data_IF_682459395001
#
_entry.id   IF_682459395001
#
_cell.length_a   1.000
_cell.length_b   1.000
_cell.length_c   1.000
_cell.angle_alpha   90.00
_cell.angle_beta   90.00
_cell.angle_gamma   90.00
#
_symmetry.space_group_name_H-M   'P 1'
#
loop_
_entity.id
_entity.type
_entity.pdbx_description
1 polymer ?
#
# COMPACT_ATOMS: atom_id res chain seq x y z
N UNK A 1 -2.08 -20.22 11.29
CA UNK A 1 -2.88 -18.95 10.99
C UNK A 1 -4.24 -18.83 12.01
N UNK A 2 -4.28 -17.78 12.84
CA UNK A 2 -4.93 -17.16 13.63
C UNK A 2 -6.53 -17.33 13.03
N UNK A 3 -6.86 -18.07 13.93
CA UNK A 3 -9.22 -17.78 13.63
C UNK A 3 -9.50 -16.52 13.23
N UNK A 4 -8.77 -16.17 14.87
CA UNK A 4 -9.50 -14.54 15.11
C UNK A 4 -8.86 -13.39 14.32
N UNK A 5 -7.94 -13.61 14.03
CA UNK A 5 -7.21 -12.75 12.46
C UNK A 5 -8.01 -12.77 11.59
N UNK A 6 -8.32 -13.95 10.92
CA UNK A 6 -8.82 -14.00 10.15
C UNK A 6 -10.80 -13.75 10.05
N UNK A 7 -11.65 -14.67 10.90
CA UNK A 7 -12.76 -13.64 11.25
C UNK A 7 -12.53 -12.03 11.11
N UNK A 8 -11.76 -11.39 11.73
CA UNK A 8 -11.84 -9.89 11.66
C UNK A 8 -11.15 -9.65 10.28
N UNK A 9 -10.38 -9.82 9.78
CA UNK A 9 -10.06 -9.32 8.78
C UNK A 9 -11.37 -9.75 7.75
N UNK A 10 -11.79 -10.95 7.38
CA UNK A 10 -13.21 -11.22 6.57
C UNK A 10 -13.96 -9.62 6.93
N UNK A 11 -14.41 -10.00 8.18
CA UNK A 11 -15.26 -9.17 8.76
C UNK A 11 -14.58 -7.78 8.24
N UNK A 12 -14.12 -6.70 8.31
CA UNK A 12 -13.26 -5.39 7.66
C UNK A 12 -13.73 -5.41 6.39
N UNK A 13 -13.54 -6.55 5.38
CA UNK A 13 -13.82 -6.62 4.48
C UNK A 13 -15.14 -6.14 3.77
N UNK A 14 -15.81 -7.05 4.37
CA UNK A 14 -17.27 -7.02 4.53
C UNK A 14 -17.93 -5.68 4.64
N UNK A 15 -17.54 -5.29 5.88
CA UNK A 15 -17.75 -3.91 6.76
C UNK A 15 -17.15 -2.29 5.39
N UNK A 16 -15.80 -2.81 4.62
CA UNK A 16 -15.46 -1.58 3.63
C UNK A 16 -16.53 -2.26 2.40
N UNK A 17 -16.55 -3.33 1.85
CA UNK A 17 -18.03 -3.36 1.06
C UNK A 17 -19.35 -2.76 1.43
N UNK A 18 -20.05 -2.85 2.69
CA UNK A 18 -21.44 -2.38 2.80
C UNK A 18 -20.62 -0.45 2.87
N UNK A 19 -19.65 -0.37 3.73
CA UNK A 19 -19.50 1.31 3.54
C UNK A 19 -20.01 1.72 1.82
N UNK A 20 -19.72 1.57 0.73
CA UNK A 20 -19.82 1.86 -0.43
C UNK A 20 -21.06 2.35 -0.62
N UNK A 21 -22.43 2.25 0.34
CA UNK A 21 -23.93 2.81 0.14
C UNK A 21 -23.93 4.01 0.86
N UNK A 22 -22.85 4.43 1.30
CA UNK A 22 -22.85 5.95 2.32
C UNK A 22 -22.82 6.92 1.47
N UNK A 23 -24.25 8.19 1.50
CA UNK A 23 -24.31 9.10 0.54
C UNK A 23 -22.76 10.23 0.89
N UNK A 24 -22.36 10.02 1.39
CA UNK A 24 -21.33 11.21 1.62
C UNK A 24 -19.72 10.35 1.36
N UNK A 25 -19.43 9.56 0.60
CA UNK A 25 -18.14 8.44 0.77
C UNK A 25 -16.96 9.71 0.12
N UNK A 26 -16.93 10.78 -0.71
CA UNK A 26 -16.03 11.99 -1.22
C UNK A 26 -15.82 12.59 -0.07
N UNK A 27 -16.56 13.11 0.86
CA UNK A 27 -16.51 13.74 2.21
C UNK A 27 -15.25 13.36 2.91
N UNK A 28 -16.05 11.57 3.18
CA UNK A 28 -15.65 10.81 4.17
C UNK A 28 -14.51 10.30 3.65
N UNK A 29 -13.81 10.03 2.23
CA UNK A 29 -12.64 9.73 1.70
C UNK A 29 -11.64 10.72 2.19
N UNK A 30 -12.29 11.65 1.80
CA UNK A 30 -11.13 13.54 2.11
C UNK A 30 -10.93 13.71 3.53
N UNK A 31 -11.76 13.64 4.31
CA UNK A 31 -11.58 13.34 5.62
C UNK A 31 -10.18 12.40 6.10
N UNK A 32 -10.70 11.05 5.97
CA UNK A 32 -9.74 9.60 6.17
C UNK A 32 -8.63 10.33 5.91
N UNK A 33 -8.38 10.76 4.22
CA UNK A 33 -7.02 11.46 3.70
C UNK A 33 -6.30 12.37 4.63
N UNK A 34 -7.07 13.36 5.06
CA UNK A 34 -6.20 14.06 6.04
C UNK A 34 -6.09 13.64 7.18
N UNK A 35 -6.66 12.79 7.72
CA UNK A 35 -6.55 12.11 8.88
C UNK A 35 -5.08 11.46 8.76
N UNK A 36 -5.18 10.55 7.76
CA UNK A 36 -3.98 9.72 7.72
C UNK A 36 -2.43 10.64 7.28
N UNK A 37 -2.39 11.45 6.27
CA UNK A 37 -1.62 12.60 5.94
C UNK A 37 -1.12 12.99 7.29
N UNK A 38 -2.05 13.70 8.16
CA UNK A 38 -0.87 14.73 9.09
C UNK A 38 -0.62 13.69 9.67
N UNK A 39 -1.35 12.24 10.53
CA UNK A 39 -0.42 11.71 11.50
C UNK A 39 0.68 11.23 10.73
N UNK A 40 0.55 10.50 9.42
CA UNK A 40 2.00 9.93 8.36
C UNK A 40 2.77 11.32 9.25
N UNK A 41 2.72 12.26 8.63
CA UNK A 41 3.86 13.65 8.39
C UNK A 41 4.31 13.41 9.24
N UNK A 42 3.07 13.34 10.72
CA UNK A 42 3.38 13.75 11.82
C UNK A 42 4.65 12.50 12.70
N UNK A 43 4.39 11.30 12.35
CA UNK A 43 4.58 10.24 12.83
C UNK A 43 6.48 10.00 12.17
N UNK A 44 6.70 10.19 10.68
CA UNK A 44 7.80 10.18 10.29
C UNK A 44 8.92 11.57 10.44
N UNK A 45 7.88 12.92 10.87
CA UNK A 45 8.50 14.07 11.66
C UNK A 45 9.57 13.85 12.67
N UNK A 46 8.81 12.89 13.49
CA UNK A 46 9.47 12.32 14.67
C UNK A 46 10.53 11.56 14.57
N UNK A 47 9.88 10.33 13.94
CA UNK A 47 11.32 9.33 13.46
C UNK A 47 12.29 10.23 13.11
N UNK A 48 12.24 11.33 11.84
CA UNK A 48 13.42 12.41 11.38
C UNK A 48 14.03 12.80 12.36
N UNK A 49 13.25 13.36 13.59
CA UNK A 49 14.12 14.36 14.55
C UNK A 49 15.00 13.44 15.61
N UNK A 50 14.21 12.10 15.96
CA UNK A 50 14.87 11.16 16.67
C UNK A 50 16.00 10.49 15.93
N UNK A 51 16.43 11.08 14.66
CA UNK A 51 17.55 10.29 13.96
C UNK A 51 17.28 8.93 13.68
N UNK A 52 15.99 8.09 14.23
CA UNK A 52 15.96 6.74 13.40
C UNK A 52 15.46 6.74 12.01
N UNK A 53 16.46 6.86 11.05
CA UNK A 53 17.20 6.66 10.20
C UNK A 53 16.31 5.48 9.79
N UNK A 54 16.71 4.70 10.02
CA UNK A 54 15.81 2.96 9.56
C UNK A 54 14.34 2.73 9.36
N UNK A 55 13.94 3.69 9.62
CA UNK A 55 12.26 3.68 10.02
C UNK A 55 12.26 4.74 8.86
N UNK A 56 13.20 5.16 7.83
CA UNK A 56 12.49 5.83 6.47
C UNK A 56 11.51 4.87 5.46
N UNK A 57 10.51 5.06 5.00
CA UNK A 57 9.56 4.75 4.42
C UNK A 57 10.18 3.62 2.77
N UNK A 58 10.38 2.93 3.11
CA UNK A 58 10.95 1.75 1.90
C UNK A 58 10.01 0.54 1.77
N UNK A 59 9.02 0.52 2.82
CA UNK A 59 7.95 -0.67 2.45
C UNK A 59 6.69 0.35 1.55
N UNK A 60 6.05 -0.63 0.56
CA UNK A 60 5.55 0.02 -0.25
C UNK A 60 3.98 0.85 0.40
N UNK A 61 3.54 -0.21 1.32
CA UNK A 61 2.46 0.07 2.17
C UNK A 61 2.98 1.72 3.27
N UNK A 62 4.36 1.80 3.24
CA UNK A 62 4.37 3.07 3.91
C UNK A 62 4.36 4.55 2.89
N UNK A 63 4.81 3.96 1.65
CA UNK A 63 4.64 5.31 0.61
C UNK A 63 2.68 5.22 0.22
N UNK A 64 2.35 3.98 0.60
CA UNK A 64 1.45 3.89 -0.43
C UNK A 64 0.13 5.25 0.63
N UNK A 65 0.48 5.12 2.04
CA UNK A 65 -0.18 6.41 2.84
C UNK A 65 -0.16 8.01 2.27
N UNK A 66 1.39 8.19 1.80
CA UNK A 66 1.17 9.19 1.30
C UNK A 66 0.56 9.71 0.20
N UNK A 67 0.92 8.52 -1.09
CA UNK A 67 0.39 9.07 -1.83
C UNK A 67 -1.02 9.08 -2.19
N UNK A 68 -1.31 7.98 -1.67
CA UNK A 68 -3.07 8.03 -2.00
C UNK A 68 -3.83 9.25 -0.87
N UNK A 69 -3.36 9.94 0.47
CA UNK A 69 -3.72 11.19 1.15
C UNK A 69 -3.26 12.17 0.45
N UNK A 70 -2.17 12.00 -0.59
CA UNK A 70 -1.82 13.42 -1.35
C UNK A 70 -2.61 13.66 -2.54
N UNK A 71 -3.09 12.81 -3.37
CA UNK A 71 -3.42 12.88 -4.32
C UNK A 71 -5.15 13.00 -4.32
N UNK A 72 -5.81 12.36 -2.80
CA UNK A 72 -6.92 12.61 -2.54
C UNK A 72 -7.15 13.66 -2.18
N UNK A 73 -6.56 15.00 -0.97
CA UNK A 73 -6.44 16.07 -0.61
C UNK A 73 -6.29 17.12 -1.65
N UNK A 74 -5.58 16.73 -2.34
CA UNK A 74 -5.10 17.99 -2.92
C UNK A 74 -6.11 17.77 -4.50
N UNK A 75 -6.77 16.69 -4.44
CA UNK A 75 -7.75 16.06 -5.67
C UNK A 75 -6.72 16.07 -7.25
N UNK A 76 -5.82 15.56 -7.66
CA UNK A 76 -4.80 14.94 -8.44
C UNK A 76 -5.72 14.11 -9.45
N UNK A 77 -6.74 14.62 -9.87
CA UNK A 77 -7.18 13.24 -11.07
C UNK A 77 -6.56 12.39 -11.82
N UNK A 78 -5.40 13.08 -12.05
CA UNK A 78 -4.80 12.68 -12.78
C UNK A 78 -3.97 10.86 -12.22
N UNK A 79 -3.62 10.92 -11.22
CA UNK A 79 -3.68 10.30 -10.27
C UNK A 79 -3.87 8.96 -9.63
N UNK A 80 -5.29 9.39 -10.14
CA UNK A 80 -6.22 8.48 -9.36
C UNK A 80 -6.00 6.95 -9.23
N UNK A 81 -6.01 6.55 -10.17
CA UNK A 81 -5.95 5.29 -11.05
C UNK A 81 -4.79 4.70 -10.17
N UNK A 82 -3.87 5.27 -10.03
CA UNK A 82 -2.56 5.20 -9.14
C UNK A 82 -2.42 4.82 -7.79
N UNK A 83 -3.49 6.08 -7.06
CA UNK A 83 -3.35 5.85 -5.66
C UNK A 83 -4.58 5.04 -5.02
N UNK A 84 -5.38 4.99 -5.62
CA UNK A 84 -6.49 3.79 -5.93
C UNK A 84 -5.84 1.95 -5.86
N UNK A 85 -5.29 2.37 -6.73
CA UNK A 85 -4.21 0.56 -7.15
C UNK A 85 -3.15 0.67 -5.74
N UNK A 86 -2.53 1.68 -5.12
CA UNK A 86 -1.45 1.25 -4.20
C UNK A 86 -1.97 1.37 -2.80
N UNK A 87 -2.92 1.65 -2.56
CA UNK A 87 -4.17 1.75 -1.66
C UNK A 87 -4.57 0.09 -1.43
N UNK A 88 -5.70 0.20 -3.05
CA UNK A 88 -5.88 -1.17 -2.95
C UNK A 88 -4.89 -2.27 -2.04
N UNK A 89 -3.97 -2.25 -3.04
CA UNK A 89 -2.84 -3.61 -2.86
C UNK A 89 -2.22 -3.48 -1.66
N UNK A 90 -2.07 -2.15 -0.83
CA UNK A 90 -1.76 -2.03 0.44
C UNK A 90 -2.49 -2.84 1.30
N UNK A 91 -4.00 -2.39 1.60
CA UNK A 91 -5.09 -1.94 2.29
C UNK A 91 -5.75 -3.42 2.54
N UNK A 92 -5.77 -4.17 0.97
CA UNK A 92 -6.04 -5.81 0.71
C UNK A 92 -5.31 -6.34 1.25
N UNK A 93 -4.08 -6.61 1.11
CA UNK A 93 -2.66 -7.25 0.83
C UNK A 93 -2.34 -7.21 2.76
N UNK A 94 -2.57 -6.13 3.07
CA UNK A 94 -2.38 -6.25 5.06
C UNK A 94 -3.29 -7.15 5.18
N UNK A 95 -4.69 -7.09 5.24
CA UNK A 95 -5.84 -7.72 5.78
C UNK A 95 -5.60 -9.05 5.30
N UNK A 96 -5.15 -9.16 4.03
CA UNK A 96 -5.02 -11.21 3.68
C UNK A 96 -3.80 -11.60 4.20
N UNK A 97 -2.92 -10.96 4.84
CA UNK A 97 -1.36 -11.29 5.52
C UNK A 97 -1.78 -11.33 7.29
N UNK A 98 -2.57 -10.64 7.51
CA UNK A 98 -3.21 -10.24 8.83
C UNK A 98 -3.44 -11.94 9.80
N UNK A 99 -4.20 -12.74 8.95
CA UNK A 99 -4.70 -13.71 9.48
C UNK A 99 -2.98 -14.84 9.84
N UNK A 100 -2.42 -14.60 8.95
CA UNK A 100 -1.42 -15.61 9.10
C UNK A 100 -0.12 -14.82 9.42
N UNK A 101 0.37 -13.59 10.49
CA UNK A 101 1.28 -12.89 10.80
C UNK A 101 1.21 -11.82 11.69
N UNK A 102 -0.19 -11.74 12.24
CA UNK A 102 -0.67 -10.75 13.51
C UNK A 102 -0.50 -10.81 14.69
N UNK A 103 -0.15 -12.22 14.84
CA UNK A 103 0.62 -12.69 15.97
C UNK A 103 2.08 -12.29 16.81
N UNK A 104 2.89 -12.31 15.37
CA UNK A 104 3.66 -12.10 15.15
C UNK A 104 4.25 -10.20 15.67
N UNK A 105 3.68 -9.27 14.53
CA UNK A 105 2.82 -8.35 14.77
C UNK A 105 2.86 -8.02 16.35
N UNK A 106 1.39 -8.25 17.43
CA UNK A 106 1.83 -8.64 18.07
C UNK A 106 2.66 -8.32 19.27
N UNK A 107 3.57 -9.54 19.33
CA UNK A 107 4.60 -9.54 19.99
C UNK A 107 5.98 -8.66 19.77
N UNK A 108 6.07 -8.53 18.45
CA UNK A 108 7.31 -7.79 17.83
C UNK A 108 7.25 -6.36 17.79
N UNK A 109 6.10 -5.86 17.59
CA UNK A 109 5.57 -4.55 17.57
C UNK A 109 4.65 -4.13 18.62
N UNK A 110 3.92 -4.72 19.56
CA UNK A 110 2.65 -4.49 20.38
C UNK A 110 1.54 -4.14 20.24
N UNK A 111 0.33 -4.43 20.57
CA UNK A 111 -1.03 -4.22 20.90
C UNK A 111 -1.27 -2.83 19.71
N UNK A 112 -0.59 -1.87 20.64
CA UNK A 112 -1.32 0.06 20.23
C UNK A 112 -0.88 -0.19 18.20
N UNK A 113 0.83 -0.87 18.12
CA UNK A 113 1.06 -0.14 16.69
C UNK A 113 0.51 -1.05 15.68
N UNK A 114 0.08 -2.67 16.42
CA UNK A 114 -0.65 -3.82 15.59
C UNK A 114 -2.07 -2.98 14.86
N UNK A 115 -2.74 -2.39 16.43
CA UNK A 115 -3.92 -1.79 15.73
C UNK A 115 -3.84 -0.60 14.79
N UNK A 116 -2.93 0.44 15.30
CA UNK A 116 -2.62 1.20 14.30
C UNK A 116 -2.25 0.75 13.02
N UNK A 117 -1.54 0.29 12.03
CA UNK A 117 -1.02 -0.67 11.14
C UNK A 117 -2.71 -1.02 10.45
N UNK A 118 -2.87 -1.92 11.09
CA UNK A 118 -4.53 -2.51 10.80
C UNK A 118 -5.60 -1.12 10.65
N UNK A 119 -5.85 -0.08 11.30
CA UNK A 119 -6.42 0.95 10.95
C UNK A 119 -6.39 1.65 9.75
N UNK A 120 -4.63 1.78 9.60
CA UNK A 120 -4.17 2.81 8.52
C UNK A 120 -4.35 1.86 7.01
N UNK A 121 -4.57 0.24 7.19
CA UNK A 121 -4.52 -0.40 6.19
C UNK A 121 -6.30 -0.48 5.73
N UNK A 122 -7.04 -0.86 6.72
CA UNK A 122 -8.67 -0.60 6.35
C UNK A 122 -8.59 0.83 5.99
N UNK A 123 -8.21 1.96 6.59
CA UNK A 123 -8.71 3.25 5.68
C UNK A 123 -8.15 3.31 4.03
N UNK A 124 -6.96 3.00 3.86
CA UNK A 124 -6.19 2.84 2.40
C UNK A 124 -7.60 1.89 1.53
N UNK A 125 -7.80 0.77 2.02
CA UNK A 125 -8.59 -0.34 1.50
C UNK A 125 -9.85 -0.14 1.09
N UNK A 126 -10.75 0.94 2.18
CA UNK A 126 -11.40 1.68 2.17
C UNK A 126 -11.60 2.79 1.16
N UNK A 127 -10.49 3.28 0.95
CA UNK A 127 -9.77 4.82 0.29
C UNK A 127 -10.32 4.28 -1.06
N UNK A 128 -9.57 3.29 -1.44
CA UNK A 128 -9.67 2.60 -2.54
C UNK A 128 -10.97 2.33 -3.08
N UNK A 129 -11.52 1.49 -2.77
CA UNK A 129 -13.15 1.10 -2.73
C UNK A 129 -14.44 2.47 -3.07
N UNK A 130 -13.99 3.29 -2.45
CA UNK A 130 -14.59 4.47 -2.80
C UNK A 130 -14.15 5.39 -3.86
N UNK A 131 -13.10 5.58 -4.04
CA UNK A 131 -12.07 6.22 -5.56
C UNK A 131 -12.98 5.08 -6.49
N UNK A 132 -12.50 3.80 -6.76
CA UNK A 132 -13.39 3.07 -7.55
C UNK A 132 -14.88 3.70 -7.78
N UNK A 133 -15.74 3.84 -7.11
CA UNK A 133 -17.09 4.50 -7.20
C UNK A 133 -16.91 5.44 -8.16
N UNK A 134 -16.00 6.24 -8.73
CA UNK A 134 -16.00 7.22 -9.14
C UNK A 134 -14.95 7.54 -10.35
N UNK A 135 -14.15 6.92 -9.97
CA UNK A 135 -13.14 6.63 -11.14
C UNK A 135 -12.58 5.82 -11.99
N UNK A 136 -13.06 5.63 -13.22
CA UNK A 136 -13.12 4.57 -13.84
C UNK A 136 -11.22 4.37 -14.36
N UNK A 137 -11.24 3.18 -14.22
CA UNK A 137 -9.43 3.00 -14.70
C UNK A 137 -9.37 3.15 -16.20
N UNK A 138 -8.44 3.40 -16.55
CA UNK A 138 -7.87 4.20 -18.01
C UNK A 138 -6.61 2.94 -18.25
N UNK A 139 -6.27 2.80 -19.59
CA UNK A 139 -4.84 2.71 -20.09
C UNK A 139 -3.95 2.90 -19.48
N UNK A 140 -3.81 4.75 -19.31
CA UNK A 140 -2.85 5.61 -19.09
C UNK A 140 -2.93 5.36 -17.29
N UNK A 141 -3.90 5.05 -16.41
CA UNK A 141 -3.50 4.53 -15.27
C UNK A 141 -2.76 3.34 -15.16
N UNK A 142 -2.47 2.62 -15.97
CA UNK A 142 -1.60 1.48 -16.27
C UNK A 142 0.00 1.71 -16.86
N UNK A 143 -0.17 2.80 -17.35
CA UNK A 143 1.44 3.09 -17.32
C UNK A 143 1.93 4.03 -16.35
N UNK A 144 0.90 5.06 -15.57
CA UNK A 144 1.21 5.79 -14.07
C UNK A 144 1.91 4.60 -13.18
N UNK A 145 1.24 3.69 -12.99
CA UNK A 145 1.30 2.76 -12.06
C UNK A 145 2.88 1.72 -12.31
N UNK A 146 2.83 1.56 -13.22
CA UNK A 146 4.67 0.64 -13.92
C UNK A 146 5.37 1.29 -13.78
N UNK A 147 5.21 2.83 -14.25
CA UNK A 147 6.39 4.03 -14.12
C UNK A 147 6.78 4.03 -12.27
N UNK A 148 5.21 4.36 -11.33
CA UNK A 148 6.23 4.37 -10.34
C UNK A 148 6.58 3.14 -9.82
N UNK A 149 6.16 2.03 -9.75
CA UNK A 149 6.56 0.55 -9.44
C UNK A 149 8.23 0.71 -9.91
N UNK A 150 8.91 1.21 -11.39
CA UNK A 150 9.84 0.98 -11.60
C UNK A 150 10.66 2.11 -10.76
N UNK A 151 10.09 3.32 -10.48
CA UNK A 151 11.01 4.42 -9.65
C UNK A 151 11.07 4.07 -8.08
N UNK A 152 9.59 2.97 -8.10
CA UNK A 152 9.81 2.34 -6.31
C UNK A 152 11.04 1.45 -6.12
N UNK A 153 11.10 0.63 -6.97
CA UNK A 153 12.18 -0.10 -7.07
C UNK A 153 13.75 -0.02 -6.99
N UNK A 154 13.61 1.44 -7.99
CA UNK A 154 15.10 2.18 -8.26
C UNK A 154 15.06 2.78 -6.85
N UNK A 155 14.56 3.50 -6.13
CA UNK A 155 14.34 4.08 -4.54
C UNK A 155 15.07 3.03 -4.03
N UNK A 156 14.21 2.05 -3.73
CA UNK A 156 14.70 0.93 -2.71
C UNK A 156 15.58 0.67 -2.72
N UNK A 157 15.77 0.11 -4.02
CA UNK A 157 17.75 -0.02 -4.02
C UNK A 157 18.43 0.59 -4.09
N UNK A 158 18.30 1.95 -4.38
CA UNK A 158 19.34 3.32 -4.00
C UNK A 158 19.45 3.98 -2.37
N UNK A 159 18.62 3.46 -1.74
CA UNK A 159 18.70 3.91 -0.75
C UNK A 159 18.96 2.84 0.52
N UNK A 160 18.70 1.57 -0.10
CA UNK A 160 19.71 0.62 0.60
C UNK A 160 21.03 0.76 0.80
N UNK A 161 22.11 1.08 -0.59
CA UNK A 161 23.07 1.21 -0.35
C UNK A 161 23.19 2.16 0.53
N UNK A 162 22.69 3.20 1.28
CA UNK A 162 22.86 4.17 1.96
C UNK A 162 22.80 3.20 3.62
N UNK A 163 21.62 2.35 3.80
CA UNK A 163 20.98 2.32 5.26
C UNK A 163 20.45 0.80 5.03
N UNK A 164 21.19 0.03 5.62
CA UNK A 164 20.60 -1.29 6.39
C UNK A 164 19.28 -1.41 6.96
N UNK A 165 18.55 -2.20 6.28
CA UNK A 165 16.98 -2.53 6.70
C UNK A 165 16.95 -3.56 7.42
N UNK A 166 15.92 -3.69 8.24
CA UNK A 166 15.31 -4.79 8.56
C UNK A 166 15.58 -5.99 7.85
N UNK A 167 15.64 -7.62 7.62
CA UNK A 167 15.52 -8.10 6.57
C UNK A 167 13.93 -9.25 6.48
N UNK A 168 13.01 -8.31 7.94
CA UNK A 168 12.04 -8.96 7.58
C UNK A 168 11.33 -8.06 7.03
N UNK A 169 11.49 -6.98 6.68
CA UNK A 169 10.75 -6.43 5.20
C UNK A 169 10.43 -7.09 4.27
N UNK A 170 9.45 -6.85 3.79
CA UNK A 170 9.06 -7.33 2.54
C UNK A 170 10.25 -7.50 1.18
N UNK A 171 10.44 -5.67 0.95
CA UNK A 171 10.97 -5.44 0.09
C UNK A 171 12.54 -5.86 -0.47
N UNK A 172 12.90 -5.48 1.68
CA UNK A 172 14.74 -6.25 1.43
C UNK A 172 14.79 -7.87 1.08
N UNK A 173 13.61 -8.76 1.48
CA UNK A 173 13.83 -10.03 1.24
C UNK A 173 13.52 -10.49 -0.10
N UNK A 174 12.18 -9.78 -1.18
CA UNK A 174 12.16 -9.78 -2.40
C UNK A 174 13.39 -9.58 -2.91
N UNK A 175 13.72 -8.56 -3.17
CA UNK A 175 14.85 -8.02 -3.21
C UNK A 175 16.64 -8.62 -3.38
N UNK A 176 16.34 -9.75 -1.87
CA UNK A 176 17.77 -10.63 -1.85
C UNK A 176 18.39 -9.09 -1.12
N UNK A 177 18.13 -7.70 -0.43
CA UNK A 177 19.41 -6.77 -0.56
C UNK A 177 19.90 -6.76 0.18
N UNK A 178 20.15 -7.99 1.59
CA UNK A 178 20.92 -8.17 2.19
C UNK A 178 22.30 -9.31 1.89
N UNK A 179 22.01 -9.81 0.59
CA UNK A 179 22.91 -10.94 0.22
C UNK A 179 23.53 -10.13 -1.10
N UNK A 180 24.29 -8.97 -0.60
CA UNK A 180 24.98 -8.27 -1.68
C UNK A 180 26.55 -8.65 -2.24
N UNK A 181 26.40 -9.28 -3.24
CA UNK A 181 28.22 -9.62 -3.76
C UNK A 181 29.23 -8.52 -4.05
N UNK A 182 30.32 -8.32 -3.20
CA UNK A 182 31.17 -7.43 -3.17
C UNK A 182 31.34 -6.81 -4.79
N UNK A 183 31.54 -5.56 -5.16
CA UNK A 183 31.58 -5.13 -6.50
C UNK A 183 30.54 -5.47 -7.43
N UNK A 184 29.61 -5.81 -7.64
CA UNK A 184 28.11 -5.61 -8.27
C UNK A 184 27.39 -4.84 -7.31
N UNK A 185 26.52 -3.89 -8.71
CA UNK A 185 25.68 -3.31 -8.51
C UNK A 185 24.27 -3.90 -7.82
N UNK A 186 24.07 -5.23 -8.75
CA UNK A 186 23.20 -5.60 -9.04
C UNK A 186 23.19 -7.23 -8.94
N UNK A 187 22.93 -7.94 -8.38
CA UNK A 187 23.25 -10.00 -8.65
C UNK A 187 22.08 -10.42 -9.61
N UNK A 188 22.93 -11.86 -10.27
CA UNK A 188 21.32 -12.09 -10.81
C UNK A 188 20.20 -12.56 -10.47
N UNK A 189 20.36 -13.05 -9.19
CA UNK A 189 18.96 -13.18 -8.47
C UNK A 189 17.91 -11.74 -8.36
N UNK A 190 18.55 -10.82 -7.94
CA UNK A 190 18.21 -9.33 -8.02
C UNK A 190 17.72 -8.96 -9.10
N UNK A 191 17.93 -9.61 -10.16
CA UNK A 191 17.50 -9.30 -11.23
C UNK A 191 16.34 -9.81 -11.91
N UNK A 192 16.73 -11.19 -11.60
CA UNK A 192 15.57 -12.22 -12.04
C UNK A 192 14.42 -11.54 -10.94
N UNK A 193 14.60 -11.51 -9.37
CA UNK A 193 13.27 -11.10 -8.42
C UNK A 193 12.62 -9.76 -8.70
N UNK A 194 13.67 -8.66 -10.05
CA UNK A 194 12.62 -7.35 -10.13
C UNK A 194 12.04 -8.03 -11.40
N UNK A 195 12.19 -9.00 -12.37
CA UNK A 195 11.27 -9.09 -13.29
C UNK A 195 10.08 -9.87 -12.92
N UNK A 196 9.96 -10.96 -12.01
CA UNK A 196 9.00 -11.57 -11.52
C UNK A 196 8.39 -10.81 -10.84
N UNK A 197 8.96 -9.80 -10.42
CA UNK A 197 7.67 -8.70 -9.48
C UNK A 197 7.09 -7.60 -10.50
N UNK A 198 7.96 -7.82 -11.66
CA UNK A 198 7.38 -6.69 -12.62
C UNK A 198 5.98 -7.71 -13.09
N UNK A 199 6.28 -8.94 -14.01
CA UNK A 199 5.24 -9.75 -14.37
C UNK A 199 4.11 -10.25 -13.27
N UNK A 200 4.68 -10.20 -11.59
CA UNK A 200 3.39 -10.24 -11.49
C UNK A 200 2.30 -9.06 -10.44
N UNK A 201 2.94 -8.10 -10.81
CA UNK A 201 2.69 -6.67 -10.93
C UNK A 201 1.94 -6.60 -11.87
N UNK A 202 1.99 -6.89 -13.21
CA UNK A 202 1.54 -6.23 -14.42
C UNK A 202 0.26 -7.18 -14.15
N UNK A 203 -0.05 -8.57 -13.50
CA UNK A 203 -1.57 -9.21 -13.56
C UNK A 203 -1.99 -8.67 -12.35
N UNK A 204 -1.74 -8.20 -11.17
CA UNK A 204 -2.23 -7.96 -9.74
C UNK A 204 -3.31 -6.30 -10.53
N UNK A 205 -2.71 -5.32 -11.50
CA UNK A 205 -2.59 -4.48 -11.69
C UNK A 205 -4.41 -4.60 -12.02
N UNK A 206 -4.22 -5.87 -13.75
CA UNK A 206 -5.38 -6.52 -14.56
C UNK A 206 -6.67 -6.37 -13.60
N UNK A 207 -6.34 -7.36 -12.28
CA UNK A 207 -7.32 -7.91 -11.55
C UNK A 207 -7.92 -6.62 -10.93
N UNK A 208 -7.08 -5.41 -10.87
CA UNK A 208 -7.02 -4.36 -10.03
C UNK A 208 -8.15 -3.37 -11.06
N UNK A 209 -7.86 -3.41 -12.25
CA UNK A 209 -8.51 -2.47 -13.18
C UNK A 209 -10.14 -3.46 -13.77
N UNK A 210 -10.37 -4.89 -13.64
CA UNK A 210 -11.49 -5.41 -13.72
C UNK A 210 -12.34 -4.81 -12.58
N UNK A 211 -11.66 -5.18 -11.09
CA UNK A 211 -12.33 -4.69 -10.22
C UNK A 211 -12.90 -3.37 -10.25
N UNK A 212 -12.25 -1.68 -10.72
CA UNK A 212 -12.49 -1.09 -10.59
C UNK A 212 -13.60 -0.65 -12.18
N UNK A 213 -13.53 -1.46 -12.70
CA UNK A 213 -14.59 -2.01 -13.74
C UNK A 213 -15.98 -1.93 -13.23
N UNK A 214 -16.06 -2.82 -12.71
CA UNK A 214 -17.52 -3.60 -11.98
C UNK A 214 -17.83 -2.84 -10.71
N UNK A 215 -17.04 -2.07 -9.67
CA UNK A 215 -17.36 -1.42 -8.75
C UNK A 215 -17.86 -0.06 -9.44
N UNK A 216 -17.49 0.37 -10.42
CA UNK A 216 -17.65 2.16 -11.30
C UNK A 216 -18.95 1.32 -11.84
N UNK A 217 -19.25 0.03 -12.14
CA UNK A 217 -20.13 0.30 -13.67
C UNK A 217 -21.81 0.25 -12.02
N UNK A 218 -21.11 -0.89 -10.94
CA UNK A 218 -22.43 -0.66 -10.31
C UNK A 218 -22.65 0.21 -9.69
N UNK A 219 -22.35 1.64 -9.42
CA UNK A 219 -22.36 2.95 -8.80
C UNK A 219 -22.66 3.89 -9.89
N UNK A 220 -22.35 4.13 -11.15
CA UNK A 220 -22.56 5.13 -12.17
C UNK A 220 -24.54 4.92 -12.25
N UNK A 221 -24.78 3.79 -11.99
CA UNK A 221 -26.43 3.48 -12.54
C UNK A 221 -27.32 4.05 -11.54
N UNK A 222 -26.95 4.85 -10.12
CA UNK A 222 -27.71 4.85 -8.88
C UNK A 222 -27.36 6.01 -8.91
#
# INVERSE_FOLDING_TARGET
MNVYGLLLSISLIIVSFLLLNIRKKRQVLWLISIIMLIYKVVEYMVYFYRGELTKIPIEYSAIAYFIFSIVIVFKIKRFYGLAGFVACLSGFGYLIAFPFMGDGSFINHGVYLTIAALINHLFLFLGSLFLMTFHNYKKSDMKLIMYYTLFYTIYVVVISYAITFDPSNFIVLLLDLNNRVSGRILSFVQVFNIVVLFVLYYWVIKIYAFLNFIVFKKYQIT
#
